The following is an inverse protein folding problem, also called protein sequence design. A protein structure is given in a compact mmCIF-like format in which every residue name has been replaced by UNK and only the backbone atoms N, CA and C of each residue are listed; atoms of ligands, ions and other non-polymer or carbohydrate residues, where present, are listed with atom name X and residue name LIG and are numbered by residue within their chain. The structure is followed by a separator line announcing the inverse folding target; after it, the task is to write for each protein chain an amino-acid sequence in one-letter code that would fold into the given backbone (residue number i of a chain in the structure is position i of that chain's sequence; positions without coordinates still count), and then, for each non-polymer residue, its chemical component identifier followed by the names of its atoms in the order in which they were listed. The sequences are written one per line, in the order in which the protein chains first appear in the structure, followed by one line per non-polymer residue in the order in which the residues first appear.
data_IF_387943350000
#
_entry.id   IF_387943350000
#
_cell.length_a   1.000
_cell.length_b   1.000
_cell.length_c   1.000
_cell.angle_alpha   90.00
_cell.angle_beta   90.00
_cell.angle_gamma   90.00
#
_symmetry.space_group_name_H-M   'P 1'
#
loop_
_entity.id
_entity.type
_entity.pdbx_description
1 polymer ?
#
# COMPACT_ATOMS: atom_id res chain seq x y z
N UNK A 1 -14.92 -24.08 30.00
CA UNK A 1 -13.28 -24.88 29.50
C UNK A 1 -13.07 -23.59 28.95
N UNK A 2 -11.48 -23.56 29.34
CA UNK A 2 -10.93 -22.13 28.94
C UNK A 2 -9.67 -22.88 28.21
N UNK A 3 -9.60 -22.09 27.13
CA UNK A 3 -8.41 -22.94 25.97
C UNK A 3 -7.24 -21.34 26.18
N UNK A 4 -6.28 -22.02 26.47
CA UNK A 4 -4.74 -21.31 26.17
C UNK A 4 -3.99 -21.44 25.23
N UNK A 5 -3.97 -19.55 25.05
CA UNK A 5 -3.02 -19.43 23.31
C UNK A 5 -1.86 -19.41 23.55
N UNK A 6 -1.03 -20.50 23.06
CA UNK A 6 0.23 -19.96 22.76
C UNK A 6 1.14 -19.03 21.69
N UNK A 7 0.16 -18.31 21.35
CA UNK A 7 0.77 -17.04 20.18
C UNK A 7 1.20 -16.06 20.38
N UNK A 8 2.44 -16.25 20.09
CA UNK A 8 3.45 -15.17 20.39
C UNK A 8 2.69 -13.77 19.66
N UNK A 9 1.98 -12.89 20.79
CA UNK A 9 1.74 -11.70 20.36
C UNK A 9 2.87 -10.83 20.52
N UNK A 10 4.40 -11.41 20.41
CA UNK A 10 5.34 -10.52 19.88
C UNK A 10 5.59 -10.17 18.67
N UNK A 11 4.60 -9.11 18.12
CA UNK A 11 5.32 -8.70 16.49
C UNK A 11 4.21 -7.62 16.12
N UNK A 12 5.33 -6.53 16.48
CA UNK A 12 4.65 -5.05 16.14
C UNK A 12 3.56 -5.43 15.03
N UNK A 13 2.55 -4.95 14.97
CA UNK A 13 1.27 -4.70 14.40
C UNK A 13 1.75 -3.64 13.09
N UNK A 14 2.45 -3.95 12.31
CA UNK A 14 3.16 -2.95 11.13
C UNK A 14 1.86 -1.93 10.88
N UNK A 15 1.49 -0.96 10.88
CA UNK A 15 0.54 0.06 10.52
C UNK A 15 0.59 -0.09 8.82
N UNK A 16 -0.59 -0.10 8.61
CA UNK A 16 -0.80 0.11 7.10
C UNK A 16 -0.51 1.51 6.29
N UNK A 17 0.21 0.57 5.64
CA UNK A 17 1.21 1.81 4.63
C UNK A 17 2.02 0.91 3.49
N UNK A 18 1.98 2.31 2.78
CA UNK A 18 2.21 2.06 1.52
C UNK A 18 3.90 3.05 1.23
N UNK A 19 4.37 2.69 0.35
CA UNK A 19 6.32 3.13 -0.21
C UNK A 19 6.18 2.85 -1.88
N UNK A 20 6.17 3.83 -1.92
CA UNK A 20 6.72 4.32 -3.89
C UNK A 20 8.29 4.09 -3.57
N UNK A 21 8.95 3.00 -4.79
CA UNK A 21 10.07 3.33 -5.23
C UNK A 21 10.45 3.37 -6.64
N UNK A 22 11.61 3.22 -7.10
CA UNK A 22 12.21 3.52 -8.04
C UNK A 22 13.41 2.09 -8.34
N UNK A 23 13.32 1.39 -8.81
CA UNK A 23 14.16 0.01 -9.07
C UNK A 23 14.89 0.30 -9.81
N UNK A 24 16.46 -0.36 -9.63
CA UNK A 24 17.64 0.08 -10.67
C UNK A 24 17.61 -0.06 -11.75
N UNK A 25 16.40 -0.55 -12.29
CA UNK A 25 16.13 -0.35 -13.77
C UNK A 25 15.77 0.74 -14.29
N UNK A 26 15.37 1.63 -13.15
CA UNK A 26 14.64 2.65 -13.47
C UNK A 26 13.32 2.95 -13.52
N UNK A 27 12.05 1.31 -13.32
CA UNK A 27 10.91 1.30 -13.70
C UNK A 27 10.49 2.15 -12.33
N UNK A 28 8.83 2.18 -12.20
CA UNK A 28 8.30 2.50 -10.83
C UNK A 28 8.11 1.40 -10.64
N UNK A 29 8.10 1.89 -9.11
CA UNK A 29 6.92 0.17 -7.93
C UNK A 29 6.94 0.93 -6.80
N UNK A 30 6.38 -0.37 -6.12
CA UNK A 30 5.72 -0.10 -4.61
C UNK A 30 5.27 -1.25 -4.21
N UNK A 31 5.44 -0.79 -2.70
CA UNK A 31 5.07 -2.54 -1.66
C UNK A 31 4.08 -1.27 -1.02
N UNK A 32 3.02 -2.56 -0.69
CA UNK A 32 1.63 -2.38 0.21
C UNK A 32 2.49 -3.01 1.56
N UNK A 33 2.02 -3.04 2.69
CA UNK A 33 2.13 -3.63 3.99
C UNK A 33 1.34 -4.64 4.48
N UNK A 34 1.00 -5.63 5.26
CA UNK A 34 0.65 -6.89 5.32
C UNK A 34 -0.70 -6.41 5.51
N UNK A 35 -0.89 -5.28 6.67
CA UNK A 35 -2.09 -4.75 7.60
C UNK A 35 -3.22 -4.44 6.27
N UNK A 36 -2.85 -4.22 4.86
CA UNK A 36 -3.59 -3.72 3.67
C UNK A 36 -3.91 -5.17 3.09
N UNK A 37 -5.45 -4.84 3.10
CA UNK A 37 -5.74 -5.97 2.31
C UNK A 37 -5.93 -6.05 0.95
N UNK A 38 -5.01 -5.57 0.39
CA UNK A 38 -5.02 -5.46 -0.93
C UNK A 38 -3.62 -6.07 -1.54
N UNK A 39 -3.05 -6.87 -1.25
CA UNK A 39 -2.48 -8.19 -1.84
C UNK A 39 -2.73 -9.01 -2.48
N UNK A 40 -2.25 -9.17 -3.56
CA UNK A 40 -2.61 -10.68 -4.36
C UNK A 40 -4.02 -9.96 -5.45
N UNK A 41 -4.40 -8.57 -4.75
CA UNK A 41 -5.97 -8.09 -5.92
C UNK A 41 -4.74 -7.16 -6.94
N UNK A 42 -5.47 -6.54 -8.00
CA UNK A 42 -5.82 -5.46 -8.68
C UNK A 42 -5.91 -4.54 -7.91
N UNK A 43 -5.15 -3.43 -8.11
CA UNK A 43 -5.23 -2.22 -7.28
C UNK A 43 -5.54 -1.15 -7.90
N UNK A 44 -5.97 0.02 -7.77
CA UNK A 44 -6.31 1.44 -8.15
C UNK A 44 -5.01 2.42 -7.81
N UNK A 45 -4.56 3.14 -8.27
CA UNK A 45 -3.36 4.11 -7.35
C UNK A 45 -3.86 5.69 -7.58
N UNK A 46 -4.37 6.19 -6.93
CA UNK A 46 -5.01 7.74 -7.52
C UNK A 46 -3.80 8.76 -6.35
N UNK A 47 -3.44 9.62 -6.89
CA UNK A 47 -2.57 10.85 -6.08
C UNK A 47 -3.61 11.97 -6.69
N UNK A 48 -3.83 12.39 -5.93
CA UNK A 48 -4.45 14.34 -5.62
C UNK A 48 -3.15 14.95 -5.48
N UNK A 49 -2.32 15.93 -6.56
CA UNK A 49 -1.41 16.65 -6.28
C UNK A 49 -1.55 17.98 -5.42
N UNK A 50 -3.12 18.15 -5.27
CA UNK A 50 -3.44 20.10 -4.55
C UNK A 50 -3.37 19.44 -3.33
N UNK A 51 -3.72 18.56 -2.63
CA UNK A 51 -3.89 18.41 -1.32
C UNK A 51 -3.21 17.22 -0.89
N UNK A 52 -2.23 16.70 -1.59
CA UNK A 52 -0.70 15.83 -1.15
C UNK A 52 -1.74 14.52 -0.87
N UNK A 53 -2.34 13.83 -1.26
CA UNK A 53 -2.90 12.88 -0.87
C UNK A 53 -2.88 11.47 -2.01
N UNK A 54 -2.59 10.57 -1.31
CA UNK A 54 -2.49 8.92 -2.02
C UNK A 54 -3.87 8.70 -1.83
N UNK A 55 -4.46 7.55 -2.42
CA UNK A 55 -5.68 6.70 -2.41
C UNK A 55 -5.46 5.36 -3.42
N UNK A 56 -5.70 4.43 -2.47
CA UNK A 56 -5.30 3.05 -3.58
C UNK A 56 -7.07 2.10 -2.94
N UNK A 57 -7.32 1.58 -4.00
CA UNK A 57 -8.64 1.09 -4.00
C UNK A 57 -8.49 -0.46 -4.32
N UNK A 58 -9.73 -1.91 -4.74
CA UNK A 58 -9.61 -2.76 -5.62
C UNK A 58 -10.20 -2.08 -6.82
N UNK A 59 -9.63 -2.19 -7.91
CA UNK A 59 -10.01 -2.10 -9.11
C UNK A 59 -9.08 -3.15 -10.32
N UNK A 60 -10.37 -3.87 -10.66
CA UNK A 60 -9.93 -5.06 -12.04
C UNK A 60 -9.26 -4.99 -13.37
N UNK A 61 -9.22 -3.14 -13.29
CA UNK A 61 -8.34 -3.04 -14.36
C UNK A 61 -6.97 -1.89 -14.02
N UNK A 62 -6.58 -2.16 -12.55
CA UNK A 62 -5.62 -1.42 -12.05
C UNK A 62 -4.73 -2.48 -11.67
N UNK A 63 -3.72 -1.87 -11.13
CA UNK A 63 -1.82 -2.25 -11.26
C UNK A 63 -2.21 -4.07 -10.37
N UNK A 64 -1.33 -4.48 -11.09
CA UNK A 64 -1.01 -5.77 -9.97
C UNK A 64 -0.68 -5.70 -8.90
N UNK A 65 -1.05 -5.96 -7.73
CA UNK A 65 -0.23 -6.49 -6.47
C UNK A 65 -0.19 -7.55 -6.23
N UNK A 66 1.16 -8.35 -6.54
CA UNK A 66 1.44 -9.74 -5.53
C UNK A 66 1.35 -9.87 -4.07
N UNK A 67 1.30 -11.23 -3.85
CA UNK A 67 1.15 -11.64 -2.47
C UNK A 67 1.80 -11.18 -1.80
N UNK A 68 3.23 -10.98 -2.30
CA UNK A 68 4.19 -10.79 -1.32
C UNK A 68 3.81 -8.71 -1.37
N UNK A 69 2.81 -8.21 -1.66
CA UNK A 69 2.36 -6.93 -1.68
C UNK A 69 3.75 -5.93 -2.83
N UNK A 70 4.08 -6.28 -3.16
CA UNK A 70 4.96 -5.71 -4.53
C UNK A 70 4.17 -5.23 -5.00
N UNK A 71 3.91 -4.54 -6.21
CA UNK A 71 3.39 -3.60 -7.19
C UNK A 71 4.35 -3.05 -8.39
N UNK A 72 3.89 -2.32 -9.63
CA UNK A 72 5.01 -1.93 -10.63
C UNK A 72 3.37 -0.59 -10.91
N UNK A 73 4.11 0.21 -10.72
CA UNK A 73 3.64 1.85 -10.91
C UNK A 73 3.89 2.72 -12.07
N UNK A 74 3.44 3.86 -12.59
CA UNK A 74 4.17 4.58 -13.21
C UNK A 74 5.09 5.18 -12.46
N UNK A 75 6.18 5.83 -13.05
CA UNK A 75 7.48 6.12 -12.50
C UNK A 75 7.00 7.82 -11.67
N UNK A 76 5.91 8.54 -12.34
CA UNK A 76 5.59 9.68 -12.31
C UNK A 76 4.77 10.09 -10.94
N UNK A 77 4.52 8.80 -10.20
CA UNK A 77 3.85 8.63 -8.72
C UNK A 77 5.11 8.71 -7.90
N UNK A 78 6.54 7.80 -8.23
CA UNK A 78 7.60 8.37 -7.62
C UNK A 78 8.01 9.36 -7.66
N UNK A 79 7.85 10.03 -8.47
CA UNK A 79 8.63 11.39 -8.95
C UNK A 79 8.15 12.74 -8.29
N UNK A 80 6.47 12.36 -7.72
CA UNK A 80 5.15 13.29 -7.16
C UNK A 80 5.71 12.82 -5.72
N UNK A 81 5.62 11.59 -5.62
CA UNK A 81 5.27 10.92 -3.47
C UNK A 81 6.92 11.09 -3.08
N UNK A 82 7.79 10.79 -3.93
CA UNK A 82 8.83 10.45 -3.60
C UNK A 82 9.27 9.11 -2.73
N UNK A 83 10.17 9.07 -1.88
CA UNK A 83 10.61 7.22 -1.65
C UNK A 83 10.41 7.65 -0.19
N UNK A 84 9.12 7.66 0.37
CA UNK A 84 8.98 7.80 1.72
C UNK A 84 7.41 6.70 1.75
N UNK A 85 7.24 6.41 3.28
CA UNK A 85 6.98 5.08 3.40
C UNK A 85 5.18 6.03 4.07
N UNK A 86 4.39 5.97 3.75
CA UNK A 86 3.19 6.50 3.74
C UNK A 86 2.15 5.72 4.40
N UNK A 87 1.50 6.36 5.46
CA UNK A 87 0.67 5.18 6.22
C UNK A 87 -0.61 5.81 5.99
N UNK A 88 -1.74 4.38 5.61
CA UNK A 88 -2.94 4.38 5.31
C UNK A 88 -3.47 4.10 6.15
N UNK A 89 -4.83 4.82 5.79
CA UNK A 89 -6.25 5.16 6.85
C UNK A 89 -7.48 4.23 6.13
N UNK A 90 -8.01 2.96 6.91
CA UNK A 90 -9.34 3.07 5.84
C UNK A 90 -10.46 3.95 5.73
N UNK A 91 -10.91 4.69 4.78
CA UNK A 91 -11.55 5.42 4.46
C UNK A 91 -13.13 4.44 4.49
N UNK A 92 -13.92 3.19 4.84
CA UNK A 92 -15.06 2.56 4.82
C UNK A 92 -15.45 2.67 3.54
N UNK A 93 -15.22 3.77 2.24
CA UNK A 93 -15.69 3.88 1.25
C UNK A 93 -14.89 2.26 -0.03
N UNK A 94 -14.31 1.37 0.69
CA UNK A 94 -13.25 0.89 0.20
C UNK A 94 -12.14 0.91 -0.42
N UNK A 95 -11.64 2.31 -0.02
CA UNK A 95 -10.10 2.88 -0.69
C UNK A 95 -9.55 3.12 0.73
N UNK A 96 -8.52 3.32 0.49
CA UNK A 96 -7.27 3.59 1.89
C UNK A 96 -6.71 5.20 1.51
N UNK A 97 -6.45 5.50 2.31
CA UNK A 97 -6.12 7.08 2.07
C UNK A 97 -4.60 6.80 2.88
N UNK A 98 -3.69 7.94 2.29
CA UNK A 98 -2.70 8.62 3.62
C UNK A 98 -1.91 9.90 2.86
N UNK A 99 -1.40 10.35 3.45
CA UNK A 99 -0.68 12.12 3.04
C UNK A 99 0.78 11.76 2.56
N UNK A 100 1.35 12.58 1.82
CA UNK A 100 2.80 12.49 1.80
C UNK A 100 3.74 13.58 1.78
#
# INVERSE_FOLDING_TARGET
MAFVSQRNINGWQKSPSVRFRKTKSGAGGGSISKAVPLRGKRIDIQIDEETRKVRLGIDQQGVSCNATGSFSCSLNIFRIVGDKKIDLTYGDDGWWYGDY
#
